data_IF_369678099170
#
_entry.id   IF_369678099170
#
_cell.length_a   1.000
_cell.length_b   1.000
_cell.length_c   1.000
_cell.angle_alpha   90.00
_cell.angle_beta   90.00
_cell.angle_gamma   90.00
#
_symmetry.space_group_name_H-M   'P 1'
#
loop_
_entity.id
_entity.type
_entity.pdbx_description
1 polymer ?
#
# COMPACT_ATOMS: atom_id res chain seq x y z
N UNK A 1 17.41 -4.33 -16.94
CA UNK A 1 18.05 -3.30 -16.56
C UNK A 1 19.04 -2.83 -18.10
N UNK A 2 18.50 -2.02 -18.45
CA UNK A 2 18.88 -1.05 -19.52
C UNK A 2 19.72 0.35 -19.05
N UNK A 3 20.40 1.03 -19.60
CA UNK A 3 21.51 2.17 -19.86
C UNK A 3 20.35 3.99 -20.22
N UNK A 4 19.45 3.06 -20.91
CA UNK A 4 18.43 4.60 -21.27
C UNK A 4 17.42 4.80 -20.90
N UNK A 5 17.21 5.73 -20.15
CA UNK A 5 16.00 6.59 -19.59
C UNK A 5 14.90 6.12 -20.53
N UNK A 6 15.35 6.69 -21.96
CA UNK A 6 13.84 6.36 -22.62
C UNK A 6 13.17 4.70 -22.40
N UNK A 7 13.84 3.99 -22.02
CA UNK A 7 13.42 2.65 -21.92
C UNK A 7 12.68 2.34 -20.57
N UNK A 8 12.19 2.83 -19.64
CA UNK A 8 11.57 2.54 -18.59
C UNK A 8 10.07 2.23 -19.09
N UNK A 9 9.96 0.99 -18.41
CA UNK A 9 8.28 0.83 -18.22
C UNK A 9 7.58 0.28 -16.86
N UNK A 10 6.53 0.78 -16.77
CA UNK A 10 5.83 0.20 -15.86
C UNK A 10 6.05 -0.90 -14.98
N UNK A 11 5.99 -1.78 -13.71
CA UNK A 11 5.94 -2.35 -13.20
C UNK A 11 5.07 -3.59 -13.55
N UNK A 12 3.80 -2.26 -13.31
CA UNK A 12 2.52 -3.22 -13.14
C UNK A 12 1.14 -1.66 -13.26
N UNK A 13 0.28 -1.85 -13.63
CA UNK A 13 -1.01 -0.84 -13.14
C UNK A 13 -1.40 -0.40 -12.12
N UNK A 14 -1.68 0.70 -11.89
CA UNK A 14 -2.29 1.63 -10.70
C UNK A 14 -1.63 1.49 -9.82
N UNK A 15 0.15 1.64 -10.32
CA UNK A 15 1.15 1.68 -9.06
C UNK A 15 0.83 3.06 -8.45
N UNK A 16 1.28 3.25 -7.09
CA UNK A 16 0.82 5.09 -6.93
C UNK A 16 2.64 5.34 -6.87
N UNK A 17 2.84 6.09 -6.73
CA UNK A 17 4.66 7.18 -6.48
C UNK A 17 5.11 6.35 -5.44
N UNK A 18 3.96 6.41 -4.41
CA UNK A 18 4.82 5.78 -3.11
C UNK A 18 3.87 4.37 -2.70
N UNK A 19 4.88 3.31 -2.80
CA UNK A 19 4.90 2.24 -2.21
C UNK A 19 6.12 1.72 -1.40
N UNK A 20 5.69 0.27 -1.27
CA UNK A 20 6.80 -0.63 -0.57
C UNK A 20 6.97 -1.95 -0.91
N UNK A 21 8.12 -2.35 -1.18
CA UNK A 21 8.45 -3.57 -1.84
C UNK A 21 9.42 -4.70 -0.69
N UNK A 22 8.62 -6.03 -0.10
CA UNK A 22 9.29 -6.18 0.70
C UNK A 22 9.49 -8.18 0.91
N UNK A 23 10.37 -8.61 0.77
CA UNK A 23 10.33 -9.73 0.92
C UNK A 23 9.53 -10.36 2.15
N UNK A 24 8.89 -11.32 2.11
CA UNK A 24 7.97 -12.14 3.03
C UNK A 24 8.11 -13.86 3.33
N UNK A 25 9.27 -13.54 3.92
CA UNK A 25 9.21 -15.05 4.32
C UNK A 25 8.43 -16.36 4.27
N UNK A 26 7.28 -15.58 4.95
CA UNK A 26 6.44 -16.92 5.13
C UNK A 26 5.63 -17.05 3.68
N UNK A 27 5.58 -16.31 2.83
CA UNK A 27 5.19 -16.66 1.76
C UNK A 27 6.51 -17.19 0.62
N UNK A 28 7.70 -16.69 0.79
CA UNK A 28 8.41 -17.27 0.25
C UNK A 28 8.50 -15.78 -1.31
N UNK A 29 7.87 -15.15 -1.17
CA UNK A 29 7.59 -13.87 -2.20
C UNK A 29 7.62 -12.38 -1.73
N UNK A 30 8.18 -11.38 -3.01
CA UNK A 30 8.26 -10.49 -2.32
C UNK A 30 6.49 -9.93 -2.44
N UNK A 31 6.25 -9.01 -1.62
CA UNK A 31 4.83 -8.21 -1.35
C UNK A 31 5.15 -7.00 -1.78
N UNK A 32 4.35 -5.93 -2.77
CA UNK A 32 4.05 -4.55 -2.80
C UNK A 32 2.98 -4.34 -2.30
N UNK A 33 2.97 -2.88 -1.26
CA UNK A 33 1.63 -2.53 -0.33
C UNK A 33 1.57 -1.13 -1.18
N UNK A 34 0.54 -0.55 -1.63
CA UNK A 34 0.56 0.82 -2.21
C UNK A 34 -0.99 1.22 -2.24
N UNK A 35 -1.28 2.41 -2.11
CA UNK A 35 -2.47 3.18 -2.14
C UNK A 35 -3.03 3.23 -3.69
N UNK A 36 -4.49 2.63 -3.73
CA UNK A 36 -4.86 2.47 -5.85
C UNK A 36 -4.28 3.74 -6.07
N UNK A 37 -4.05 3.55 -7.44
CA UNK A 37 -4.06 5.12 -8.13
C UNK A 37 -2.82 6.34 -7.32
N UNK A 38 -2.29 5.74 -6.16
CA UNK A 38 -1.56 6.92 -5.05
C UNK A 38 -2.66 7.43 -4.63
N UNK A 39 -4.09 7.68 -4.85
CA UNK A 39 -5.09 8.50 -4.01
C UNK A 39 -6.12 8.08 -4.21
N UNK A 40 -6.86 7.01 -2.97
CA UNK A 40 -8.02 6.54 -2.85
C UNK A 40 -8.58 5.86 -1.77
N UNK A 41 -9.55 5.01 -1.48
CA UNK A 41 -9.91 4.60 -0.20
C UNK A 41 -9.61 3.10 -0.31
N UNK A 42 -8.56 2.59 -1.30
CA UNK A 42 -8.49 1.31 -1.23
C UNK A 42 -6.74 1.05 -1.00
N UNK A 43 -6.09 0.03 -0.11
CA UNK A 43 -4.96 -0.87 0.13
C UNK A 43 -4.91 -1.79 -0.68
N UNK A 44 -3.71 -1.91 -1.47
CA UNK A 44 -3.67 -3.02 -2.77
C UNK A 44 -2.32 -3.29 -1.94
N UNK A 45 -2.42 -4.57 -2.24
CA UNK A 45 -1.14 -5.50 -2.51
C UNK A 45 -0.93 -6.71 -3.68
N UNK A 46 0.50 -6.61 -4.18
CA UNK A 46 0.83 -7.89 -4.98
C UNK A 46 1.55 -8.43 -4.49
N UNK A 47 1.92 -9.58 -5.31
CA UNK A 47 3.12 -10.81 -5.05
C UNK A 47 4.04 -10.92 -6.37
N UNK A 48 5.31 -11.04 -5.69
CA UNK A 48 5.91 -11.51 -7.04
C UNK A 48 7.30 -12.21 -6.37
N UNK A 49 7.79 -13.06 -7.56
CA UNK A 49 8.96 -14.12 -7.29
C UNK A 49 10.40 -12.98 -6.76
N UNK A 50 10.18 -11.97 -7.59
CA UNK A 50 11.76 -11.02 -7.84
C UNK A 50 11.10 -9.59 -7.07
N UNK A 51 11.92 -8.79 -6.91
CA UNK A 51 11.69 -7.37 -6.47
C UNK A 51 10.73 -6.54 -7.34
N UNK A 52 11.42 -6.78 -9.17
CA UNK A 52 10.82 -6.01 -9.92
C UNK A 52 9.56 -6.74 -10.99
N UNK A 53 9.53 -7.92 -10.14
CA UNK A 53 8.28 -8.60 -10.80
C UNK A 53 8.65 -9.88 -11.57
N UNK A 54 7.75 -10.69 -12.50
CA UNK A 54 6.31 -10.44 -12.57
C UNK A 54 5.11 -9.98 -11.05
N UNK A 55 4.76 -9.12 -11.33
CA UNK A 55 3.89 -8.98 -10.65
C UNK A 55 1.95 -9.39 -10.29
N UNK A 56 1.79 -10.21 -9.45
CA UNK A 56 0.18 -10.55 -9.43
C UNK A 56 -0.98 -9.82 -9.92
N UNK A 57 -1.88 -9.89 -9.98
CA UNK A 57 -3.50 -9.55 -10.05
C UNK A 57 -3.26 -8.52 -8.81
N UNK A 58 -4.11 -7.60 -8.70
CA UNK A 58 -3.93 -6.53 -7.40
C UNK A 58 -5.30 -7.45 -6.59
N UNK A 59 -4.58 -7.46 -4.81
CA UNK A 59 -5.58 -7.57 -4.30
C UNK A 59 -6.04 -6.79 -3.25
N UNK A 60 -7.32 -6.01 -3.27
CA UNK A 60 -7.55 -5.08 -2.06
C UNK A 60 -7.41 -5.64 -0.72
N UNK A 61 -6.46 -5.20 -0.23
CA UNK A 61 -6.54 -5.91 1.65
C UNK A 61 -7.23 -5.31 2.58
N UNK A 62 -7.79 -3.79 2.16
CA UNK A 62 -8.44 -2.80 3.12
C UNK A 62 -8.90 -1.54 2.20
N UNK A 63 -10.24 -1.28 2.65
CA UNK A 63 -10.97 -0.10 2.73
C UNK A 63 -10.84 1.10 3.07
N UNK A 64 -10.34 1.74 3.47
CA UNK A 64 -10.35 3.18 4.48
C UNK A 64 -11.42 4.15 4.80
N UNK A 65 -12.03 3.88 6.01
CA UNK A 65 -12.84 4.25 6.38
C UNK A 65 -13.06 5.37 6.48
N UNK A 66 -12.01 6.30 6.81
CA UNK A 66 -12.25 7.71 6.79
C UNK A 66 -12.32 8.49 5.63
N UNK A 67 -12.32 8.05 4.09
CA UNK A 67 -12.77 8.27 2.78
C UNK A 67 -13.82 8.75 3.18
N UNK A 68 -14.53 8.03 3.57
CA UNK A 68 -16.15 8.26 3.75
C UNK A 68 -16.95 9.77 4.91
N UNK A 69 -16.05 9.72 5.92
CA UNK A 69 -16.05 10.83 6.91
C UNK A 69 -16.34 12.22 6.93
N UNK A 70 -15.59 12.43 5.28
CA UNK A 70 -16.10 13.65 4.45
C UNK A 70 -15.80 14.34 3.26
N UNK A 71 -16.44 14.95 2.14
CA UNK A 71 -16.29 15.15 0.96
C UNK A 71 -15.18 15.32 0.93
N UNK A 72 -14.49 15.67 1.49
CA UNK A 72 -13.02 16.40 0.83
C UNK A 72 -12.04 15.21 1.20
N UNK A 73 -12.16 14.44 2.22
CA UNK A 73 -10.87 13.53 2.63
C UNK A 73 -10.38 12.29 1.26
N UNK A 74 -9.28 12.39 1.49
CA UNK A 74 -8.53 10.78 0.56
C UNK A 74 -7.54 9.58 1.36
N UNK A 75 -7.37 8.98 1.17
CA UNK A 75 -6.23 8.78 1.60
C UNK A 75 -5.14 8.05 0.37
N UNK A 76 -3.66 7.85 1.44
CA UNK A 76 -3.16 7.55 0.71
C UNK A 76 -1.82 7.12 1.50
N UNK A 77 -0.26 7.04 0.54
CA UNK A 77 0.69 6.77 1.35
C UNK A 77 1.02 5.31 2.06
N UNK A 78 0.02 4.24 1.40
CA UNK A 78 0.13 2.47 2.02
C UNK A 78 1.39 2.35 2.14
N UNK A 79 1.85 1.71 3.21
CA UNK A 79 3.50 1.19 3.11
C UNK A 79 3.27 -0.17 4.10
N UNK A 80 3.95 -1.15 3.53
CA UNK A 80 3.94 -2.32 4.70
C UNK A 80 5.47 -2.16 5.23
N UNK A 81 5.66 -2.46 6.42
CA UNK A 81 6.77 -2.47 7.29
C UNK A 81 7.19 -4.13 8.11
N UNK A 82 8.01 -4.69 7.31
CA UNK A 82 8.68 -6.11 7.63
C UNK A 82 9.13 -5.99 9.40
N UNK A 83 10.15 -4.53 9.50
CA UNK A 83 10.64 -4.87 10.57
C UNK A 83 9.90 -4.51 11.93
N UNK A 84 8.55 -4.28 11.89
CA UNK A 84 7.97 -4.56 13.23
C UNK A 84 6.87 -5.28 12.74
N UNK A 85 6.88 -6.26 11.60
CA UNK A 85 6.04 -7.52 11.56
C UNK A 85 6.80 -8.61 12.11
N UNK A 86 6.12 -9.91 12.48
CA UNK A 86 5.73 -10.94 12.92
C UNK A 86 5.32 -12.47 12.45
N UNK A 87 6.30 -13.60 12.60
CA UNK A 87 5.37 -14.46 11.61
C UNK A 87 4.89 -14.25 10.47
N UNK A 88 3.53 -14.75 9.94
CA UNK A 88 2.78 -14.74 8.76
C UNK A 88 2.24 -13.41 9.02
N UNK A 89 2.47 -12.79 9.67
CA UNK A 89 1.45 -10.95 9.30
C UNK A 89 2.73 -10.18 8.85
N UNK A 90 1.82 -9.05 8.01
CA UNK A 90 2.47 -7.77 7.51
C UNK A 90 1.63 -6.09 8.24
N UNK A 91 2.63 -6.13 8.88
CA UNK A 91 2.02 -4.45 9.52
C UNK A 91 2.03 -3.29 8.23
N UNK A 92 0.84 -2.97 8.14
CA UNK A 92 0.45 -2.02 6.95
C UNK A 92 0.56 -0.66 7.76
N UNK A 93 0.81 0.89 7.36
CA UNK A 93 0.47 1.75 7.71
C UNK A 93 0.13 2.85 6.25
N UNK A 94 -1.19 3.50 6.61
CA UNK A 94 -1.47 4.65 5.83
C UNK A 94 -1.55 6.00 5.89
N UNK A 95 -2.22 6.90 5.42
CA UNK A 95 -2.60 8.07 5.91
C UNK A 95 -3.82 8.55 5.58
N UNK A 96 -4.74 9.37 5.92
CA UNK A 96 -5.76 10.16 5.08
C UNK A 96 -5.98 11.37 5.45
N UNK A 97 -5.86 12.15 4.61
CA UNK A 97 -6.03 14.13 4.59
C UNK A 97 -7.03 14.30 4.04
N UNK A 98 -6.85 15.63 3.84
CA UNK A 98 -7.91 16.61 3.47
C UNK A 98 -7.62 17.68 2.00
N UNK A 99 -8.76 17.55 1.36
CA UNK A 99 -8.46 18.77 -0.02
C UNK A 99 -8.90 20.10 0.33
N UNK A 100 -9.25 20.12 1.83
CA UNK A 100 -9.27 21.44 2.17
C UNK A 100 -8.57 21.14 3.84
N UNK A 101 -7.52 22.38 3.50
CA UNK A 101 -6.47 22.64 4.43
C UNK A 101 -7.51 23.14 5.91
N UNK A 102 -8.49 23.98 5.75
CA UNK A 102 -9.43 24.78 6.97
C UNK A 102 -9.72 22.92 7.78
N UNK A 103 -10.44 22.29 7.01
CA UNK A 103 -10.71 20.85 7.25
C UNK A 103 -9.40 20.05 7.70
N UNK A 104 -8.90 19.75 7.14
CA UNK A 104 -7.38 18.97 7.91
C UNK A 104 -6.73 19.42 9.24
N UNK A 105 -6.80 21.42 9.29
CA UNK A 105 -6.32 21.68 10.54
C UNK A 105 -7.87 21.36 12.07
N UNK A 106 -9.12 21.31 11.70
CA UNK A 106 -10.25 21.19 12.12
C UNK A 106 -10.41 19.63 12.33
N UNK A 107 -9.94 18.46 11.89
CA UNK A 107 -10.00 17.42 12.51
C UNK A 107 -9.09 16.76 12.86
N UNK A 108 -8.48 16.49 14.02
CA UNK A 108 -7.67 16.32 14.79
C UNK A 108 -7.80 14.50 14.75
N UNK A 109 -8.34 14.11 13.81
CA UNK A 109 -8.37 12.24 13.54
C UNK A 109 -7.47 11.95 12.42
N UNK A 110 -7.22 12.91 11.50
CA UNK A 110 -6.59 12.61 9.95
C UNK A 110 -5.19 13.50 10.23
N UNK A 111 -4.79 13.22 9.20
CA UNK A 111 -2.87 13.51 8.96
C UNK A 111 -1.94 12.99 9.74
N UNK A 112 -2.26 11.82 9.78
CA UNK A 112 -1.36 10.75 11.17
C UNK A 112 -1.42 9.37 10.30
N UNK A 113 -0.26 8.49 10.51
CA UNK A 113 -0.21 7.12 10.12
C UNK A 113 -1.25 6.47 10.79
N UNK A 114 -2.40 5.16 10.21
CA UNK A 114 -2.59 4.69 10.57
C UNK A 114 -2.59 3.29 10.60
N UNK A 115 -2.33 2.38 11.71
CA UNK A 115 -1.70 0.76 11.36
C UNK A 115 -2.99 0.15 11.12
N UNK A 116 -2.76 -0.72 10.19
CA UNK A 116 -3.33 -2.66 10.24
C UNK A 116 -2.29 -3.29 10.10
N UNK A 117 -2.90 -4.37 10.40
CA UNK A 117 -2.10 -5.87 10.60
C UNK A 117 -2.92 -6.54 9.28
N UNK A 118 -2.03 -7.39 8.81
CA UNK A 118 -2.43 -8.30 8.13
C UNK A 118 -1.58 -9.42 8.54
N UNK A 119 -3.03 -10.91 8.07
CA UNK A 119 -2.08 -12.24 8.63
C UNK A 119 -2.17 -12.93 6.81
N UNK A 120 -1.08 -13.71 6.42
CA UNK A 120 -1.01 -14.68 5.81
C UNK A 120 -1.67 -15.58 6.00
N UNK A 121 -2.55 -15.99 4.63
CA UNK A 121 -2.77 -17.61 4.85
C UNK A 121 -2.03 -18.23 4.27
N UNK A 122 -0.36 -18.97 5.37
CA UNK A 122 0.17 -19.90 4.44
C UNK A 122 -0.34 -21.44 4.56
N UNK A 123 -1.71 -22.04 5.14
CA UNK A 123 -2.08 -22.98 4.51
C UNK A 123 -1.82 -23.70 3.11
N UNK A 124 -2.29 -23.05 2.40
CA UNK A 124 -2.89 -23.18 0.83
C UNK A 124 -1.46 -23.73 0.23
N UNK A 125 -1.53 -24.63 0.14
CA UNK A 125 -0.67 -25.41 -0.99
C UNK A 125 -1.47 -26.46 -1.05
#
# INVERSE_FOLDING_TARGET
WGVDIAGISELFDGIATEYSVSYQPALKKYVTIYTECGLSKNIMMRFSPTPVGPWSSACKVYECPEYKWHKTYFCYAAKGHPEISAGNELIITYVCNSMDFWQMVKDARIYWPRFLRIKFDVRGR
#
